data_IF_843343843744
#
_entry.id   IF_843343843744
#
_cell.length_a   1.000
_cell.length_b   1.000
_cell.length_c   1.000
_cell.angle_alpha   90.00
_cell.angle_beta   90.00
_cell.angle_gamma   90.00
#
_symmetry.space_group_name_H-M   'P 1'
#
loop_
_entity.id
_entity.type
_entity.pdbx_description
1 polymer ?
#
# COMPACT_ATOMS: atom_id res chain seq x y z
N UNK A 1 -6.97 -16.52 38.38
CA UNK A 1 -6.04 -17.28 37.14
C UNK A 1 -6.60 -17.50 35.82
N UNK A 2 -6.64 -16.39 35.25
CA UNK A 2 -7.20 -16.07 34.05
C UNK A 2 -6.40 -15.21 33.35
N UNK A 3 -4.54 -15.01 33.45
CA UNK A 3 -4.02 -14.47 32.06
C UNK A 3 -3.60 -14.99 31.33
N UNK A 4 -3.32 -16.35 31.39
CA UNK A 4 -2.69 -17.63 30.17
C UNK A 4 -3.60 -17.23 29.37
N UNK A 5 -5.00 -17.21 29.13
CA UNK A 5 -5.55 -17.50 27.97
C UNK A 5 -5.58 -16.64 26.95
N UNK A 6 -5.71 -14.92 27.69
CA UNK A 6 -5.62 -13.34 27.64
C UNK A 6 -4.39 -13.29 26.77
N UNK A 7 -3.13 -13.37 26.99
CA UNK A 7 -2.37 -13.57 26.23
C UNK A 7 -1.79 -14.18 25.04
N UNK A 8 -2.28 -15.12 25.29
CA UNK A 8 -2.57 -16.48 23.80
C UNK A 8 -3.20 -15.80 22.67
N UNK A 9 -4.43 -15.77 23.35
CA UNK A 9 -5.51 -15.35 21.99
C UNK A 9 -5.19 -13.73 21.20
N UNK A 10 -4.12 -12.98 22.47
CA UNK A 10 -3.93 -11.98 21.58
C UNK A 10 -2.45 -12.05 20.94
N UNK A 11 -1.91 -13.07 20.99
CA UNK A 11 -0.43 -13.75 20.23
C UNK A 11 -1.46 -13.90 19.18
N UNK A 12 -2.01 -15.15 18.86
CA UNK A 12 -2.57 -15.52 17.92
C UNK A 12 -3.50 -14.38 16.80
N UNK A 13 -3.85 -13.41 17.70
CA UNK A 13 -4.62 -12.24 16.52
C UNK A 13 -3.55 -11.74 15.82
N UNK A 14 -2.44 -11.15 16.71
CA UNK A 14 -1.04 -10.75 15.94
C UNK A 14 -0.69 -11.82 14.90
N UNK A 15 -0.29 -13.00 14.62
CA UNK A 15 0.24 -13.79 14.19
C UNK A 15 -1.08 -13.55 12.80
N UNK A 16 -2.70 -13.41 13.05
CA UNK A 16 -3.24 -13.60 12.03
C UNK A 16 -2.79 -11.74 11.50
N UNK A 17 -2.73 -10.93 12.22
CA UNK A 17 -2.79 -9.43 11.57
C UNK A 17 -1.61 -8.91 11.04
N UNK A 18 -0.50 -9.63 11.44
CA UNK A 18 0.46 -9.31 10.93
C UNK A 18 0.78 -9.07 9.27
N UNK A 19 0.50 -10.11 8.85
CA UNK A 19 1.00 -10.79 7.72
C UNK A 19 -0.40 -10.11 7.07
N UNK A 20 -1.25 -9.89 7.23
CA UNK A 20 -2.27 -8.58 6.53
C UNK A 20 -2.12 -7.60 5.97
N UNK A 21 -1.63 -6.97 7.37
CA UNK A 21 -0.38 -5.84 7.38
C UNK A 21 0.47 -5.63 6.15
N UNK A 22 1.34 -6.74 6.55
CA UNK A 22 2.61 -7.06 5.23
C UNK A 22 1.90 -6.67 4.16
N UNK A 23 0.89 -6.94 3.62
CA UNK A 23 0.65 -6.94 2.20
C UNK A 23 0.01 -5.77 2.04
N UNK A 24 -0.74 -4.97 2.93
CA UNK A 24 -0.76 -3.81 2.41
C UNK A 24 0.07 -2.55 2.12
N UNK A 25 1.18 -2.68 3.07
CA UNK A 25 2.21 -2.23 2.75
C UNK A 25 3.31 -2.99 1.58
N UNK A 26 3.23 -4.01 1.77
CA UNK A 26 3.94 -4.49 -0.24
C UNK A 26 3.10 -3.59 -1.15
N UNK A 27 1.95 -3.78 -1.32
CA UNK A 27 1.05 -3.27 -2.29
C UNK A 27 1.23 -1.61 -2.09
N UNK A 28 1.28 -0.95 -0.96
CA UNK A 28 1.36 0.20 -1.47
C UNK A 28 3.19 0.46 -2.03
N UNK A 29 3.65 0.26 -1.58
CA UNK A 29 5.45 -0.07 -2.05
C UNK A 29 5.43 -0.23 -3.96
N UNK A 30 4.57 -1.32 -3.66
CA UNK A 30 4.81 -1.62 -5.41
C UNK A 30 3.77 -0.59 -6.15
N UNK A 31 2.79 0.18 -5.93
CA UNK A 31 2.20 1.40 -6.32
C UNK A 31 3.44 2.51 -6.28
N UNK A 32 3.92 2.66 -5.49
CA UNK A 32 4.58 3.74 -6.01
C UNK A 32 5.93 3.68 -6.44
N UNK A 33 6.09 2.38 -6.77
CA UNK A 33 7.41 1.37 -7.97
C UNK A 33 6.67 1.76 -9.48
N UNK A 34 5.67 1.04 -9.60
CA UNK A 34 4.57 1.47 -10.58
C UNK A 34 4.38 2.93 -10.67
N UNK A 35 4.01 3.72 -9.95
CA UNK A 35 3.75 4.55 -10.70
C UNK A 35 5.41 5.91 -10.73
N UNK A 36 6.64 5.65 -10.33
CA UNK A 36 7.84 5.70 -10.90
C UNK A 36 8.02 5.43 -12.46
N UNK A 37 7.68 4.36 -12.79
CA UNK A 37 7.86 3.67 -14.10
C UNK A 37 6.84 4.04 -14.90
N UNK A 38 5.85 4.98 -14.41
CA UNK A 38 4.42 5.23 -15.13
C UNK A 38 4.58 6.46 -15.58
N UNK A 39 5.02 7.29 -14.63
CA UNK A 39 5.32 8.94 -14.56
C UNK A 39 5.69 9.61 -15.97
N UNK A 40 7.33 8.68 -16.59
CA UNK A 40 7.46 9.52 -17.85
C UNK A 40 6.13 9.42 -18.88
N UNK A 41 6.02 8.09 -18.82
CA UNK A 41 4.74 7.43 -20.11
C UNK A 41 3.25 8.50 -19.94
N UNK A 42 3.10 8.96 -18.97
CA UNK A 42 1.69 9.69 -18.26
C UNK A 42 1.78 11.26 -18.87
N UNK A 43 2.59 11.66 -19.80
CA UNK A 43 2.48 13.30 -19.90
C UNK A 43 2.09 14.25 -19.36
N UNK A 44 2.97 13.78 -17.80
CA UNK A 44 2.31 14.85 -16.99
C UNK A 44 3.16 16.32 -17.73
N UNK A 45 2.33 17.29 -17.38
CA UNK A 45 2.91 19.28 -17.41
C UNK A 45 3.58 19.21 -16.17
N UNK A 46 4.28 20.27 -16.42
CA UNK A 46 4.98 20.46 -15.13
C UNK A 46 4.02 21.53 -14.55
N UNK A 47 2.95 22.03 -15.01
CA UNK A 47 1.72 22.95 -14.35
C UNK A 47 1.09 21.87 -13.51
N UNK A 48 0.77 20.63 -14.54
CA UNK A 48 0.32 19.88 -13.46
C UNK A 48 0.80 19.15 -11.88
N UNK A 49 2.17 19.23 -12.08
CA UNK A 49 3.08 18.85 -10.75
C UNK A 49 2.74 20.14 -9.91
N UNK A 50 2.55 21.39 -10.36
CA UNK A 50 2.55 22.49 -9.86
C UNK A 50 1.06 22.65 -8.95
N UNK A 51 0.21 22.03 -9.54
CA UNK A 51 -1.30 21.96 -9.26
C UNK A 51 -1.75 21.05 -8.24
N UNK A 52 -0.52 19.62 -8.52
CA UNK A 52 -0.96 18.71 -7.32
C UNK A 52 0.36 19.65 -6.25
N UNK A 53 0.96 19.78 -5.79
CA UNK A 53 1.94 20.60 -4.69
C UNK A 53 1.01 21.75 -4.37
N UNK A 54 0.41 22.58 -4.73
CA UNK A 54 -0.30 23.96 -4.53
C UNK A 54 -1.64 22.76 -3.71
N UNK A 55 -2.05 22.32 -4.67
CA UNK A 55 -3.31 21.50 -3.51
C UNK A 55 -3.31 20.76 -2.70
N UNK A 56 -1.94 19.66 -2.24
CA UNK A 56 -1.44 19.01 -1.27
C UNK A 56 -2.13 17.76 -1.81
N UNK A 57 -1.80 17.38 -3.26
CA UNK A 57 -2.55 16.24 -3.62
C UNK A 57 -2.24 14.63 -2.88
N UNK A 58 -3.21 14.04 -2.64
CA UNK A 58 -2.49 13.06 -2.27
C UNK A 58 -1.80 11.77 -2.73
N UNK A 59 -0.78 11.16 -2.00
CA UNK A 59 -0.18 10.32 -3.32
C UNK A 59 -1.17 9.16 -3.91
N UNK A 60 -2.04 8.91 -3.22
CA UNK A 60 -3.34 7.89 -3.81
C UNK A 60 -3.69 8.47 -5.02
N UNK A 61 -4.11 9.64 -5.02
CA UNK A 61 -4.51 10.34 -6.30
C UNK A 61 -3.76 11.14 -7.31
N UNK A 62 -2.33 10.82 -7.24
CA UNK A 62 -1.14 10.95 -7.73
C UNK A 62 -1.23 9.52 -9.09
N UNK A 63 -1.19 8.57 -7.76
CA UNK A 63 -0.79 7.20 -8.71
C UNK A 63 -2.25 6.72 -9.62
N UNK A 64 -3.53 7.36 -9.24
CA UNK A 64 -4.70 6.79 -9.72
C UNK A 64 -4.36 7.60 -10.97
N UNK A 65 -3.89 8.74 -11.22
CA UNK A 65 -4.42 9.77 -12.08
C UNK A 65 -3.45 9.26 -12.73
N UNK A 66 -1.54 8.69 -13.01
CA UNK A 66 -0.67 8.58 -13.48
C UNK A 66 -2.01 7.13 -14.86
N UNK A 67 -2.10 6.44 -13.64
CA UNK A 67 -2.77 5.03 -14.25
C UNK A 67 -3.86 4.82 -15.08
N UNK A 68 -4.48 6.31 -14.58
CA UNK A 68 -5.69 6.43 -16.05
C UNK A 68 -5.49 7.02 -16.81
N UNK A 69 -4.65 7.96 -16.98
CA UNK A 69 -3.75 8.78 -18.29
C UNK A 69 -2.97 7.22 -18.99
N UNK A 70 -2.19 6.58 -18.48
CA UNK A 70 -1.89 5.96 -19.40
C UNK A 70 -2.36 4.72 -20.05
N UNK A 71 -3.32 4.25 -19.14
CA UNK A 71 -3.89 3.18 -19.28
C UNK A 71 -5.59 3.37 -20.09
N UNK A 72 -5.87 4.81 -19.96
CA UNK A 72 -7.13 5.06 -20.37
C UNK A 72 -8.34 4.34 -20.17
N UNK A 73 -8.58 4.34 -18.39
CA UNK A 73 -9.39 3.52 -17.96
C UNK A 73 -10.50 4.08 -18.17
N UNK A 74 -11.79 3.78 -18.18
CA UNK A 74 -13.26 4.27 -18.21
C UNK A 74 -13.48 4.71 -16.93
N UNK A 75 -14.40 5.67 -16.97
CA UNK A 75 -14.87 6.32 -15.66
C UNK A 75 -15.32 5.68 -14.34
N UNK A 76 -16.09 4.13 -14.59
CA UNK A 76 -16.16 3.14 -13.62
C UNK A 76 -15.46 2.62 -12.87
N UNK A 77 -14.59 2.01 -13.64
CA UNK A 77 -13.08 1.43 -13.35
C UNK A 77 -12.21 1.93 -13.01
N UNK A 78 -11.83 3.54 -13.57
CA UNK A 78 -11.48 4.31 -12.61
C UNK A 78 -11.64 4.77 -10.87
N UNK A 79 -13.14 5.24 -11.24
CA UNK A 79 -13.93 5.22 -9.61
C UNK A 79 -13.83 4.21 -8.85
N UNK A 80 -13.64 2.97 -8.91
CA UNK A 80 -13.83 1.48 -8.20
C UNK A 80 -12.08 1.60 -7.81
N UNK A 81 -11.22 1.34 -8.81
CA UNK A 81 -9.57 1.56 -8.77
C UNK A 81 -9.23 2.45 -8.08
N UNK A 82 -9.57 3.94 -8.16
CA UNK A 82 -8.94 5.22 -7.28
C UNK A 82 -9.54 4.92 -5.73
N UNK A 83 -10.83 4.40 -5.56
CA UNK A 83 -11.42 3.77 -4.07
C UNK A 83 -10.34 2.54 -3.12
N UNK A 84 -10.16 1.88 -4.28
CA UNK A 84 -9.06 0.70 -3.83
C UNK A 84 -7.65 1.16 -3.63
N UNK A 85 -7.27 1.98 -4.27
CA UNK A 85 -5.65 2.12 -3.70
C UNK A 85 -5.58 3.60 -2.60
N UNK A 86 -7.22 3.99 -2.70
CA UNK A 86 -7.31 5.16 -1.53
C UNK A 86 -6.79 4.19 -0.23
N UNK A 87 -7.55 3.03 -0.32
CA UNK A 87 -7.87 2.55 1.04
C UNK A 87 -6.37 1.47 1.06
N UNK A 88 -5.78 0.49 0.03
CA UNK A 88 -4.14 0.61 0.04
C UNK A 88 -3.20 1.53 0.55
N UNK A 89 -2.82 2.80 0.47
CA UNK A 89 -2.24 3.83 0.82
C UNK A 89 -2.37 4.18 2.26
N UNK A 90 -3.98 4.63 2.49
CA UNK A 90 -4.39 4.70 3.73
C UNK A 90 -3.73 3.42 4.90
N UNK A 91 -4.03 2.14 4.75
CA UNK A 91 -3.38 1.01 5.53
C UNK A 91 -1.81 0.73 5.40
N UNK A 92 -1.46 1.23 4.32
CA UNK A 92 0.05 1.38 4.32
C UNK A 92 0.52 2.58 5.45
N UNK A 93 -0.31 3.74 5.10
CA UNK A 93 0.30 4.64 6.10
C UNK A 93 -0.17 4.63 7.31
N UNK A 94 -1.27 4.24 7.64
CA UNK A 94 -1.57 3.67 9.34
C UNK A 94 -0.67 2.53 9.71
N UNK A 95 -0.23 1.60 9.37
CA UNK A 95 1.06 0.49 9.19
C UNK A 95 2.53 1.35 9.35
N UNK A 96 2.44 2.48 8.81
CA UNK A 96 4.43 3.04 8.53
C UNK A 96 4.56 4.21 9.62
N UNK A 97 3.33 5.04 9.24
CA UNK A 97 3.06 6.18 10.34
C UNK A 97 2.19 6.01 11.84
N UNK A 98 2.15 4.96 12.24
CA UNK A 98 0.98 4.94 13.54
C UNK A 98 1.09 6.61 14.10
N UNK A 99 -0.53 6.72 14.44
CA UNK A 99 -0.98 7.85 14.52
C UNK A 99 -0.70 7.79 16.27
N UNK A 100 0.10 8.41 16.90
CA UNK A 100 -0.21 8.65 18.43
C UNK A 100 -1.53 8.85 19.28
N UNK A 101 -2.56 9.34 18.45
CA UNK A 101 -4.10 8.83 18.72
C UNK A 101 -4.24 7.19 18.90
N UNK A 102 -4.67 7.08 20.31
CA UNK A 102 -4.78 5.31 20.71
C UNK A 102 -6.61 5.59 19.98
N UNK A 103 -6.34 4.89 19.06
CA UNK A 103 -7.60 4.52 17.99
C UNK A 103 -8.63 3.55 19.13
N UNK A 104 -9.64 2.77 19.27
CA UNK A 104 -10.57 2.42 20.01
C UNK A 104 -10.14 0.95 19.14
N UNK A 105 -9.77 0.45 20.10
CA UNK A 105 -9.79 -1.08 19.74
C UNK A 105 -10.30 -1.89 19.18
N UNK A 106 -9.94 -2.37 18.03
CA UNK A 106 -10.86 -3.58 16.83
C UNK A 106 -11.47 -4.88 18.23
N UNK A 107 -12.93 -4.86 18.81
CA UNK A 107 -13.08 -5.91 19.03
C UNK A 107 -13.54 -7.02 18.11
N UNK A 108 -12.95 -8.12 18.30
CA UNK A 108 -13.48 -9.35 17.40
C UNK A 108 -14.74 -9.83 17.86
N UNK A 109 -16.26 -9.49 17.57
CA UNK A 109 -17.24 -10.61 18.77
C UNK A 109 -17.26 -11.91 19.31
N UNK A 110 -16.01 -12.71 18.33
CA UNK A 110 -15.91 -14.41 18.64
C UNK A 110 -14.12 -14.28 19.90
N UNK A 111 -13.45 -13.40 19.89
CA UNK A 111 -12.40 -12.71 20.51
C UNK A 111 -12.21 -11.96 21.81
N UNK A 112 -12.36 -12.59 22.83
CA UNK A 112 -12.49 -11.07 23.87
C UNK A 112 -11.18 -10.38 24.19
N UNK A 113 -10.48 -10.24 23.07
CA UNK A 113 -9.40 -9.37 23.83
C UNK A 113 -9.02 -8.27 22.48
N UNK A 114 -8.72 -7.56 23.14
CA UNK A 114 -8.83 -6.15 22.68
C UNK A 114 -6.86 -5.50 21.78
N UNK A 115 -6.80 -5.39 20.60
CA UNK A 115 -5.56 -5.30 20.33
C UNK A 115 -5.75 -3.35 20.01
N UNK A 116 -4.26 -2.90 20.59
CA UNK A 116 -4.05 -1.51 20.67
C UNK A 116 -3.76 -1.40 19.15
N UNK A 117 -3.82 -0.10 18.06
CA UNK A 117 -3.47 -0.43 16.62
C UNK A 117 -2.24 -0.16 16.89
N UNK A 118 -1.16 0.67 17.73
CA UNK A 118 0.06 0.30 18.02
C UNK A 118 1.25 -0.82 17.23
N UNK A 119 1.08 -1.49 16.15
CA UNK A 119 1.83 -2.71 15.61
C UNK A 119 2.70 -2.52 14.61
N UNK A 120 3.51 -1.52 15.15
CA UNK A 120 4.95 -1.47 14.69
C UNK A 120 6.07 -1.07 15.06
N UNK A 121 6.23 -2.76 14.83
CA UNK A 121 8.11 -2.52 15.10
C UNK A 121 9.00 -4.18 14.01
N UNK A 122 8.00 -4.77 13.00
CA UNK A 122 8.71 -5.47 12.58
C UNK A 122 8.45 -5.54 11.42
N UNK A 123 7.88 -4.34 9.95
CA UNK A 123 7.84 -3.98 9.00
C UNK A 123 9.31 -3.85 8.36
N UNK A 124 10.29 -3.34 8.99
CA UNK A 124 11.45 -2.47 8.30
C UNK A 124 12.26 -3.40 7.90
N UNK A 125 12.48 -4.52 8.42
CA UNK A 125 13.44 -5.63 7.58
C UNK A 125 12.83 -6.41 6.32
N UNK A 126 11.87 -6.36 6.79
CA UNK A 126 11.27 -7.36 5.42
C UNK A 126 11.06 -6.99 4.06
N UNK A 127 10.67 -5.61 4.03
CA UNK A 127 10.42 -4.66 2.79
C UNK A 127 12.41 -4.55 2.21
N UNK A 128 13.10 -4.69 2.81
CA UNK A 128 14.92 -4.11 1.99
C UNK A 128 15.18 -5.69 1.59
N UNK A 129 14.51 -6.76 1.68
CA UNK A 129 15.00 -8.09 0.88
C UNK A 129 14.22 -7.93 -0.49
N UNK A 130 13.21 -7.05 -0.36
CA UNK A 130 12.48 -7.15 -1.98
C UNK A 130 13.25 -5.74 -2.53
N UNK A 131 14.49 -5.45 -2.59
CA UNK A 131 14.98 -4.38 -3.39
C UNK A 131 16.17 -4.99 -4.28
N UNK A 132 17.23 -5.82 -4.24
CA UNK A 132 17.55 -6.41 -5.27
C UNK A 132 18.07 -7.60 -6.29
N UNK A 133 17.66 -8.75 -6.28
CA UNK A 133 17.48 -9.55 -7.14
C UNK A 133 16.80 -9.57 -7.63
N UNK A 134 14.68 -10.04 -6.72
CA UNK A 134 13.55 -9.86 -8.10
C UNK A 134 13.72 -8.80 -9.07
N UNK A 135 13.83 -7.48 -9.04
CA UNK A 135 13.48 -6.20 -9.44
C UNK A 135 14.50 -6.38 -11.05
N UNK A 136 15.76 -7.21 -10.83
CA UNK A 136 16.25 -7.57 -12.24
C UNK A 136 15.39 -8.56 -13.07
N UNK A 137 14.85 -9.71 -12.36
CA UNK A 137 13.96 -10.36 -13.18
C UNK A 137 12.89 -9.86 -13.56
N UNK A 138 11.99 -8.52 -12.91
CA UNK A 138 10.59 -8.32 -13.48
C UNK A 138 11.19 -7.06 -15.10
N UNK A 139 12.76 -6.29 -14.56
CA UNK A 139 12.80 -5.73 -15.60
C UNK A 139 13.26 -6.35 -17.02
N UNK A 140 13.80 -7.58 -16.37
CA UNK A 140 14.06 -9.07 -18.00
C UNK A 140 12.41 -9.37 -18.70
N UNK A 141 11.61 -9.42 -18.07
CA UNK A 141 10.60 -9.77 -18.47
C UNK A 141 9.33 -8.22 -19.46
N UNK A 142 9.51 -7.35 -17.89
CA UNK A 142 8.89 -6.36 -19.23
C UNK A 142 9.57 -6.13 -20.05
N UNK A 143 10.97 -6.18 -20.06
CA UNK A 143 12.02 -5.73 -21.37
C UNK A 143 11.39 -6.72 -22.82
N UNK A 144 11.49 -7.74 -22.16
CA UNK A 144 10.67 -9.15 -23.94
C UNK A 144 9.32 -8.42 -23.95
N UNK A 145 8.49 -7.90 -22.91
CA UNK A 145 7.01 -8.00 -23.66
C UNK A 145 6.65 -6.84 -24.63
N UNK A 146 8.13 -5.83 -24.39
CA UNK A 146 7.97 -4.50 -25.38
C UNK A 146 8.56 -4.72 -26.73
N UNK A 147 9.35 -6.39 -26.93
CA UNK A 147 10.12 -6.55 -28.08
C UNK A 147 9.02 -7.21 -29.17
N UNK A 148 8.14 -7.63 -28.62
CA UNK A 148 7.14 -8.65 -29.21
C UNK A 148 5.80 -8.07 -30.03
N UNK A 149 5.67 -6.57 -29.57
CA UNK A 149 4.55 -5.71 -30.34
C UNK A 149 5.28 -4.88 -31.74
N UNK A 150 5.81 -5.34 -32.67
CA UNK A 150 6.25 -4.91 -34.05
C UNK A 150 5.55 -5.56 -34.39
#
# INVERSE_FOLDING_TARGET
MSTKSGEVQKAILLAELTPSMQVFVACGTALDALYEQLKPFAKISEEDIKIWRENKTSRAAQIAEIIRRVYKLNKDIFKAFRNNIKSIIKYRDEAVHPTHEIKRTCTRPDVPVELIGDFLHIVIITVLFVTEERWKCLSIYMKKGLATRK
#
